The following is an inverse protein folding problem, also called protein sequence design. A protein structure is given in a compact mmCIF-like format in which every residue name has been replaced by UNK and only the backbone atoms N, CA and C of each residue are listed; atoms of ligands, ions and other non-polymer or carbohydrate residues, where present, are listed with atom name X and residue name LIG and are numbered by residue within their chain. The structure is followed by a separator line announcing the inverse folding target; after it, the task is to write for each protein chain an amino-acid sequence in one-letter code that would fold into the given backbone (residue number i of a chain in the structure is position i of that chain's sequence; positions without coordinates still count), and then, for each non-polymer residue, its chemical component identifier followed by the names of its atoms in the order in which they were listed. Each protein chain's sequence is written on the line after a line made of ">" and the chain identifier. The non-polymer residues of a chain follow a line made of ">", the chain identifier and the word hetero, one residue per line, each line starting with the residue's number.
data_IF_438236397933
#
_entry.id   IF_438236397933
#
_cell.length_a   1.000
_cell.length_b   1.000
_cell.length_c   1.000
_cell.angle_alpha   90.00
_cell.angle_beta   90.00
_cell.angle_gamma   90.00
#
_symmetry.space_group_name_H-M   'P 1'
#
loop_
_entity.id
_entity.type
_entity.pdbx_description
1 polymer ?
#
# COMPACT_ATOMS: atom_id res chain seq x y z
N UNK A 1 23.50 8.70 4.97
CA UNK A 1 22.68 8.91 5.69
C UNK A 1 22.18 7.54 6.15
N UNK A 2 21.80 6.68 7.17
CA UNK A 2 21.13 5.49 7.49
C UNK A 2 19.27 5.85 7.80
N UNK A 3 18.82 5.04 6.55
CA UNK A 3 17.48 5.17 6.35
C UNK A 3 17.00 3.57 6.09
N UNK A 4 16.35 3.72 7.47
CA UNK A 4 15.30 2.46 7.62
C UNK A 4 13.87 2.44 7.00
N UNK A 5 13.63 1.40 6.13
CA UNK A 5 12.65 1.10 5.15
C UNK A 5 11.97 0.22 6.43
N UNK A 6 10.33 0.35 6.26
CA UNK A 6 9.64 -0.64 7.23
C UNK A 6 8.66 -1.12 6.51
N UNK A 7 8.86 -2.71 6.09
CA UNK A 7 7.83 -3.10 5.10
C UNK A 7 7.04 -4.34 6.15
N UNK A 8 7.59 -4.47 7.56
CA UNK A 8 6.75 -5.54 8.26
C UNK A 8 5.93 -5.95 8.94
N UNK A 9 4.66 -4.89 8.40
CA UNK A 9 3.16 -5.24 8.56
C UNK A 9 2.11 -5.01 7.37
N UNK A 10 3.48 -5.44 5.99
CA UNK A 10 2.88 -5.58 4.69
C UNK A 10 2.91 -6.86 4.39
N UNK A 11 1.59 -7.67 3.95
CA UNK A 11 1.16 -8.89 3.58
C UNK A 11 0.56 -9.27 2.66
N UNK A 12 -0.60 -8.57 2.39
CA UNK A 12 -1.45 -8.49 1.31
C UNK A 12 -1.92 -7.08 0.59
N UNK A 13 -2.54 -6.93 -0.54
CA UNK A 13 -2.84 -5.88 -1.52
C UNK A 13 -2.02 -4.79 -1.49
N UNK A 14 -2.73 -3.37 -2.43
CA UNK A 14 -1.82 -2.70 -2.82
C UNK A 14 -0.67 -2.01 -2.59
N UNK A 15 -0.93 -2.10 -0.68
CA UNK A 15 0.50 -1.51 0.08
C UNK A 15 1.80 -2.35 0.07
N UNK A 16 1.66 -4.30 -0.23
CA UNK A 16 2.69 -4.81 -0.40
C UNK A 16 3.07 -4.52 -2.14
N UNK A 17 2.39 -4.48 -3.01
CA UNK A 17 2.61 -3.47 -3.98
C UNK A 17 3.56 -2.21 -4.00
N UNK A 18 3.01 -1.59 -3.46
CA UNK A 18 3.61 0.01 -3.37
C UNK A 18 5.09 -0.18 -2.99
N UNK A 19 5.47 -1.53 -1.51
CA UNK A 19 6.53 -1.19 -1.01
C UNK A 19 7.68 -2.08 -1.85
N UNK A 20 7.41 -3.43 -2.57
CA UNK A 20 7.72 -3.89 -4.08
C UNK A 20 8.54 -3.15 -4.78
N UNK A 21 7.30 -1.95 -5.42
CA UNK A 21 7.88 -1.05 -6.32
C UNK A 21 9.05 0.14 -5.75
N UNK A 22 8.67 0.19 -4.85
CA UNK A 22 9.19 1.88 -3.72
C UNK A 22 10.74 0.91 -3.38
N UNK A 23 10.74 -0.28 -3.46
CA UNK A 23 12.27 -0.83 -3.34
C UNK A 23 13.15 -1.16 -4.24
N UNK A 24 12.43 -1.23 -5.42
CA UNK A 24 13.14 -1.57 -6.46
C UNK A 24 13.24 -0.41 -7.24
N UNK A 25 12.61 0.51 -7.03
CA UNK A 25 12.68 1.94 -7.69
C UNK A 25 13.90 2.59 -6.89
N UNK A 26 14.27 2.29 -5.66
CA UNK A 26 15.21 2.62 -5.06
C UNK A 26 16.72 1.77 -5.54
N UNK A 27 16.88 1.00 -5.80
CA UNK A 27 17.75 0.18 -6.44
C UNK A 27 18.65 0.95 -7.23
N UNK A 28 18.00 1.82 -8.21
CA UNK A 28 17.70 2.70 -9.36
C UNK A 28 18.13 3.54 -9.36
N UNK A 29 18.40 3.68 -7.46
CA UNK A 29 19.18 5.40 -7.43
C UNK A 29 20.72 5.46 -6.83
N UNK A 30 21.13 6.60 -7.55
CA UNK A 30 22.51 6.40 -7.16
C UNK A 30 23.17 7.55 -5.77
N UNK A 31 23.13 7.09 -5.28
CA UNK A 31 22.84 7.42 -3.56
C UNK A 31 23.97 7.20 -2.88
N UNK A 32 24.63 8.04 -1.83
CA UNK A 32 25.52 7.81 -1.06
C UNK A 32 24.85 7.31 0.17
N UNK A 33 23.31 7.04 0.37
CA UNK A 33 22.49 6.45 1.53
C UNK A 33 22.76 4.56 1.91
N UNK A 34 22.69 4.27 3.14
CA UNK A 34 22.68 3.41 3.60
C UNK A 34 21.42 3.09 3.90
N UNK A 35 20.51 1.73 3.54
CA UNK A 35 19.23 1.37 3.58
C UNK A 35 19.08 0.08 4.25
N UNK A 36 18.57 0.02 5.15
CA UNK A 36 18.32 -1.01 6.04
C UNK A 36 16.62 -1.02 5.91
N UNK A 37 16.20 -2.27 5.49
CA UNK A 37 14.79 -2.72 4.81
C UNK A 37 14.45 -3.87 5.89
N UNK A 38 13.24 -3.06 6.58
CA UNK A 38 12.41 -4.34 7.10
C UNK A 38 11.73 -5.06 6.49
N UNK A 39 11.79 -6.75 6.03
CA UNK A 39 10.94 -7.38 5.24
C UNK A 39 9.69 -8.13 6.35
N UNK A 40 8.48 -7.88 5.79
CA UNK A 40 7.75 -9.11 5.83
C UNK A 40 8.23 -10.29 5.00
N UNK A 41 7.49 -11.75 5.38
CA UNK A 41 7.38 -12.65 4.44
C UNK A 41 7.12 -12.75 3.29
N UNK A 42 5.89 -11.16 3.25
CA UNK A 42 5.53 -11.77 1.83
C UNK A 42 6.11 -10.31 0.83
N UNK A 43 7.11 -9.10 1.07
CA UNK A 43 7.67 -8.88 0.74
C UNK A 43 9.31 -9.75 0.14
N UNK A 44 9.95 -10.70 1.31
CA UNK A 44 10.98 -10.87 1.51
C UNK A 44 11.10 -12.21 0.07
N UNK A 45 9.75 -13.09 0.28
CA UNK A 45 9.44 -13.76 -1.00
C UNK A 45 9.58 -13.23 -2.59
N UNK A 46 9.76 -12.04 -2.47
CA UNK A 46 9.03 -11.12 -4.29
C UNK A 46 10.55 -9.99 -4.79
N UNK A 47 11.43 -10.35 -3.05
CA UNK A 47 12.49 -9.12 -3.69
C UNK A 47 13.92 -10.39 -3.66
N UNK A 48 14.62 -9.92 -4.99
CA UNK A 48 16.33 -10.59 -5.36
C UNK A 48 16.82 -9.82 -4.33
N UNK A 49 17.19 -10.70 -3.53
CA UNK A 49 18.13 -9.55 -2.31
C UNK A 49 19.32 -9.27 -3.57
N UNK A 50 19.78 -10.17 -4.21
CA UNK A 50 20.79 -10.25 -4.53
C UNK A 50 21.27 -9.50 -6.18
N UNK A 51 20.13 -8.84 -6.34
CA UNK A 51 20.26 -7.39 -7.28
C UNK A 51 20.30 -6.24 -6.66
N UNK A 52 20.84 -6.55 -5.19
CA UNK A 52 20.73 -5.04 -4.68
C UNK A 52 22.15 -4.82 -4.26
N UNK A 53 22.66 -3.37 -4.74
CA UNK A 53 24.26 -2.88 -4.01
C UNK A 53 24.74 -3.12 -2.67
N UNK A 54 25.82 -3.07 -2.30
CA UNK A 54 26.24 -3.38 -0.66
C UNK A 54 26.05 -2.44 -0.04
N UNK A 55 25.26 -1.44 0.03
CA UNK A 55 24.54 -0.14 0.69
C UNK A 55 23.35 -0.46 1.38
N UNK A 56 22.81 -1.75 0.73
CA UNK A 56 21.17 -2.43 1.18
C UNK A 56 21.69 -3.66 2.14
N UNK A 57 20.76 -3.21 3.18
CA UNK A 57 20.57 -4.33 4.13
C UNK A 57 19.30 -4.74 4.63
N UNK A 58 18.82 -6.35 4.61
CA UNK A 58 17.50 -6.36 4.72
C UNK A 58 17.51 -7.50 6.05
N UNK A 59 16.59 -7.41 6.72
CA UNK A 59 16.24 -8.02 7.83
C UNK A 59 14.50 -8.73 8.03
N UNK A 60 14.29 -9.80 8.06
CA UNK A 60 13.43 -10.53 7.82
C UNK A 60 12.51 -10.08 9.47
N UNK A 61 11.61 -10.24 9.00
CA UNK A 61 10.59 -9.97 10.03
C UNK A 61 9.14 -10.61 9.82
N UNK A 62 9.15 -12.49 10.62
CA UNK A 62 8.73 -13.45 10.15
C UNK A 62 7.17 -13.19 10.41
N UNK A 63 7.17 -12.34 11.05
CA UNK A 63 5.76 -12.10 12.04
C UNK A 63 4.85 -10.75 11.68
N UNK A 64 4.13 -10.08 11.49
CA UNK A 64 3.27 -8.69 11.73
C UNK A 64 3.47 -8.11 13.22
N UNK A 65 3.60 -7.26 13.01
CA UNK A 65 3.35 -6.12 14.34
C UNK A 65 1.56 -5.80 14.68
N UNK A 66 0.99 -6.17 14.09
CA UNK A 66 -0.02 -6.05 13.85
C UNK A 66 -0.77 -7.18 14.66
N UNK A 67 -0.37 -8.47 14.61
CA UNK A 67 -0.95 -9.61 15.35
C UNK A 67 -0.79 -9.58 16.86
N UNK A 68 -1.78 -9.37 17.45
CA UNK A 68 -1.74 -9.30 18.84
C UNK A 68 -1.25 -10.53 19.68
N UNK A 69 -1.00 -11.38 19.18
CA UNK A 69 -0.54 -12.62 19.75
C UNK A 69 1.00 -12.50 19.89
N UNK A 70 2.03 -11.80 18.62
CA UNK A 70 3.29 -11.87 18.69
C UNK A 70 3.74 -10.65 18.76
N UNK A 71 3.10 -9.59 19.11
CA UNK A 71 3.11 -8.32 18.96
C UNK A 71 4.46 -7.61 20.03
N UNK A 72 4.54 -8.50 20.92
CA UNK A 72 5.53 -8.48 22.18
C UNK A 72 6.78 -8.54 22.31
N UNK A 73 6.57 -9.55 21.18
CA UNK A 73 8.13 -10.43 20.80
C UNK A 73 8.56 -9.54 19.21
N UNK A 74 7.97 -9.08 18.22
CA UNK A 74 8.17 -8.66 17.62
C UNK A 74 8.60 -7.04 17.70
N UNK A 75 7.48 -6.29 18.64
CA UNK A 75 8.74 -4.93 18.92
C UNK A 75 9.69 -5.15 19.99
N UNK A 76 10.06 -6.01 20.64
CA UNK A 76 11.78 -6.31 20.63
C UNK A 76 12.68 -6.57 20.04
N UNK A 77 12.20 -7.32 19.03
CA UNK A 77 12.96 -7.47 17.64
C UNK A 77 13.53 -6.18 17.00
N UNK A 78 12.23 -5.43 16.60
CA UNK A 78 12.31 -4.29 16.16
C UNK A 78 13.14 -3.19 16.26
N UNK A 79 12.80 -3.43 18.02
CA UNK A 79 13.61 -2.19 18.65
C UNK A 79 15.06 -2.39 19.07
N UNK A 80 15.48 -3.70 19.03
CA UNK A 80 16.57 -4.25 18.90
C UNK A 80 17.91 -4.05 17.75
N UNK A 81 17.18 -4.28 16.65
CA UNK A 81 17.46 -4.14 15.59
C UNK A 81 17.52 -2.48 15.04
N UNK A 82 16.23 -1.39 15.56
CA UNK A 82 16.83 -0.17 15.46
C UNK A 82 18.33 0.18 16.44
N UNK A 83 18.29 -0.54 17.50
CA UNK A 83 19.59 0.26 18.45
C UNK A 83 20.49 -0.35 17.71
N UNK A 84 20.81 -1.20 17.24
CA UNK A 84 22.20 -1.98 16.51
C UNK A 84 22.47 -0.52 15.14
N UNK A 85 21.39 -0.61 14.38
CA UNK A 85 21.16 -0.07 13.15
C UNK A 85 21.62 1.76 13.80
N UNK A 86 20.95 1.89 14.30
CA UNK A 86 20.71 3.81 14.61
C UNK A 86 20.29 4.01 13.40
N UNK A 87 18.99 3.82 12.49
CA UNK A 87 18.96 5.03 11.63
C UNK A 87 18.68 6.51 12.20
N UNK A 88 18.59 7.37 10.46
CA UNK A 88 18.63 8.74 10.79
C UNK A 88 17.34 8.88 10.80
N UNK A 89 16.18 7.94 10.21
CA UNK A 89 14.94 8.62 9.65
C UNK A 89 14.49 6.64 9.66
N UNK A 90 13.41 6.63 10.08
CA UNK A 90 12.77 5.95 9.62
C UNK A 90 11.45 5.93 8.19
N UNK A 91 10.92 5.44 7.56
CA UNK A 91 10.27 5.24 6.86
C UNK A 91 9.13 4.50 6.70
N UNK A 92 8.23 3.79 7.24
CA UNK A 92 7.03 2.63 6.83
C UNK A 92 6.10 3.09 5.82
N UNK A 93 6.43 2.69 4.97
CA UNK A 93 5.94 2.56 3.56
C UNK A 93 4.27 2.69 3.20
N UNK A 94 3.39 1.84 4.55
CA UNK A 94 2.03 1.81 4.37
C UNK A 94 1.97 1.52 5.96
N UNK A 95 1.17 2.32 6.86
CA UNK A 95 0.79 2.50 8.30
C UNK A 95 -0.78 1.95 8.34
N UNK A 96 -0.96 1.62 9.42
CA UNK A 96 -0.23 2.15 10.75
C UNK A 96 0.88 0.75 11.19
N UNK A 97 2.18 1.27 11.27
CA UNK A 97 3.31 0.51 11.67
C UNK A 97 3.02 -0.45 12.66
N UNK A 98 2.17 0.08 13.51
CA UNK A 98 2.01 -0.84 15.04
C UNK A 98 3.79 -0.82 16.16
N UNK A 99 4.31 -0.01 15.86
CA UNK A 99 5.71 0.39 15.82
C UNK A 99 6.52 1.76 15.95
N UNK A 100 6.60 2.31 16.76
CA UNK A 100 7.03 3.31 17.57
C UNK A 100 8.51 3.60 17.43
N UNK A 101 9.30 3.65 16.54
CA UNK A 101 10.54 3.53 16.82
C UNK A 101 11.29 5.18 17.58
N UNK A 102 12.62 5.06 17.80
CA UNK A 102 13.08 5.99 18.51
C UNK A 102 13.54 7.19 17.76
N UNK A 103 13.70 6.79 16.36
CA UNK A 103 14.68 7.70 15.30
C UNK A 103 12.90 8.65 14.38
N UNK A 104 13.45 9.31 14.08
CA UNK A 104 12.22 10.44 13.08
C UNK A 104 11.24 9.41 12.17
N UNK A 105 10.07 9.05 12.56
CA UNK A 105 9.04 8.33 11.48
C UNK A 105 8.58 8.85 10.67
N UNK A 106 8.67 8.85 9.19
CA UNK A 106 7.48 9.14 8.43
C UNK A 106 6.74 8.00 8.17
N UNK A 107 5.59 7.81 7.58
CA UNK A 107 4.08 7.20 7.45
C UNK A 107 3.71 7.20 6.43
N UNK A 108 3.85 6.30 5.12
CA UNK A 108 3.07 6.61 4.05
C UNK A 108 1.37 5.83 4.67
N UNK A 109 -0.22 6.49 4.12
CA UNK A 109 -0.73 5.92 4.37
C UNK A 109 -2.43 6.17 3.49
N UNK A 110 -2.64 5.58 2.67
CA UNK A 110 -3.51 5.58 2.15
C UNK A 110 -4.86 4.68 2.10
N UNK A 111 -5.48 4.62 4.01
CA UNK A 111 -6.87 3.72 3.87
C UNK A 111 -7.83 4.86 3.61
N UNK A 112 -8.78 4.79 2.56
CA UNK A 112 -9.89 5.55 2.82
C UNK A 112 -10.75 5.50 3.76
N UNK A 113 -10.76 4.22 4.46
CA UNK A 113 -11.93 3.84 5.66
C UNK A 113 -11.48 5.08 6.79
N UNK A 114 -10.47 5.00 7.09
CA UNK A 114 -9.62 6.40 8.08
C UNK A 114 -10.56 7.47 8.07
N UNK A 115 -9.47 8.19 6.85
CA UNK A 115 -10.02 9.18 6.44
C UNK A 115 -11.73 9.77 6.30
N UNK A 116 -12.35 8.98 5.38
CA UNK A 116 -13.42 9.28 4.75
C UNK A 116 -14.82 8.74 5.91
N UNK A 117 -14.96 8.60 6.86
CA UNK A 117 -16.50 8.41 7.38
C UNK A 117 -17.57 8.60 7.05
N UNK A 118 -17.48 9.69 6.49
CA UNK A 118 -18.76 10.24 5.33
C UNK A 118 -19.13 9.06 3.85
N UNK A 119 -18.08 8.24 3.75
CA UNK A 119 -18.17 7.40 2.36
C UNK A 119 -19.40 6.91 2.58
N UNK A 120 -19.93 6.54 1.37
CA UNK A 120 -21.07 5.85 0.62
C UNK A 120 -20.86 4.49 1.30
N UNK A 121 -19.43 4.39 0.84
CA UNK A 121 -19.24 2.88 1.66
C UNK A 121 -19.80 2.29 2.42
N UNK A 122 -19.85 3.12 3.72
CA UNK A 122 -20.44 2.64 5.07
C UNK A 122 -21.70 2.35 5.04
N UNK A 123 -22.22 3.46 4.41
CA UNK A 123 -23.86 3.05 4.28
C UNK A 123 -24.29 1.95 3.67
N UNK A 124 -23.55 1.05 2.36
CA UNK A 124 -23.41 -0.31 2.34
C UNK A 124 -22.86 -1.80 3.29
N UNK A 125 -22.73 -0.95 3.97
CA UNK A 125 -22.18 -2.49 5.02
C UNK A 125 -23.57 -2.63 6.02
N UNK A 126 -23.63 -3.88 6.09
CA UNK A 126 -24.66 -4.06 7.04
C UNK A 126 -24.45 -3.51 8.44
N UNK A 127 -25.22 -2.87 9.35
CA UNK A 127 -25.22 -2.27 10.85
C UNK A 127 -23.64 -2.73 11.65
N UNK A 128 -24.32 -4.34 12.00
CA UNK A 128 -23.13 -4.73 12.73
C UNK A 128 -20.92 -4.57 12.24
N UNK A 129 -21.46 -4.75 10.77
CA UNK A 129 -19.87 -4.59 10.01
C UNK A 129 -19.84 -3.44 9.97
N UNK A 130 -20.37 -1.99 9.98
CA UNK A 130 -20.22 -0.85 10.01
C UNK A 130 -19.49 -0.02 10.72
N UNK A 131 -20.35 -1.00 12.65
CA UNK A 131 -19.93 -0.94 13.68
C UNK A 131 -18.70 -1.28 14.01
N UNK A 132 -17.92 -2.52 13.92
CA UNK A 132 -17.03 -3.09 13.56
C UNK A 132 -15.77 -2.18 12.98
N UNK A 133 -16.58 -1.97 11.83
CA UNK A 133 -15.34 -1.10 10.62
C UNK A 133 -14.65 0.00 11.51
N UNK A 134 -16.48 0.99 11.76
CA UNK A 134 -15.35 2.30 12.80
C UNK A 134 -15.02 2.28 13.77
N UNK A 135 -15.01 1.18 14.86
CA UNK A 135 -13.98 0.72 15.76
C UNK A 135 -12.89 0.22 15.87
N UNK A 136 -12.38 -0.48 14.58
CA UNK A 136 -11.29 -1.26 13.80
C UNK A 136 -10.63 0.38 13.21
N UNK A 137 -10.89 1.27 12.60
CA UNK A 137 -10.49 2.66 12.15
C UNK A 137 -10.17 3.37 13.31
N UNK A 138 -10.91 2.95 14.41
CA UNK A 138 -10.76 4.13 15.71
C UNK A 138 -9.38 3.64 16.05
N UNK A 139 -9.10 1.74 16.27
CA UNK A 139 -7.93 1.21 16.82
C UNK A 139 -7.10 1.98 16.01
N UNK A 140 -7.21 1.81 14.63
CA UNK A 140 -5.49 1.77 14.01
C UNK A 140 -5.43 3.66 14.00
N UNK A 141 -6.26 4.80 13.67
CA UNK A 141 -5.97 5.87 14.14
C UNK A 141 -5.41 6.50 15.32
N UNK A 142 -5.58 4.93 16.37
CA UNK A 142 -4.88 5.40 17.77
C UNK A 142 -3.42 5.27 17.58
N UNK A 143 -3.13 4.18 16.46
CA UNK A 143 -1.71 3.51 15.97
C UNK A 143 -0.95 4.72 15.39
N UNK A 144 -1.73 5.06 14.16
CA UNK A 144 -1.39 6.15 13.07
C UNK A 144 -0.95 7.28 14.28
N UNK A 145 -1.68 7.88 15.51
CA UNK A 145 -1.34 9.14 15.85
C UNK A 145 0.33 8.67 17.16
N UNK A 146 0.11 8.07 17.46
CA UNK A 146 1.34 7.35 18.54
C UNK A 146 2.59 6.87 17.48
N UNK A 147 2.38 6.42 16.48
CA UNK A 147 3.85 5.78 15.98
C UNK A 147 4.56 6.54 15.33
N UNK A 148 3.58 7.49 14.29
CA UNK A 148 4.89 8.66 13.56
C UNK A 148 4.71 10.01 13.86
N UNK A 149 5.78 10.71 13.55
CA UNK A 149 6.24 11.86 13.42
C UNK A 149 5.04 12.67 12.33
N UNK A 150 5.25 12.31 10.59
CA UNK A 150 4.69 12.74 9.62
C UNK A 150 4.80 11.48 8.71
N UNK A 151 3.64 12.23 7.60
CA UNK A 151 2.83 11.43 7.28
C UNK A 151 2.87 11.66 5.60
N UNK A 152 3.14 11.02 4.65
CA UNK A 152 2.31 10.64 3.09
C UNK A 152 1.27 10.19 2.66
N UNK A 153 0.68 11.30 2.09
CA UNK A 153 -0.80 11.12 1.62
C UNK A 153 -0.57 10.81 -0.02
N UNK A 154 -1.62 10.17 -0.44
CA UNK A 154 -1.50 10.32 -2.47
C UNK A 154 -1.59 11.58 -2.80
N UNK A 155 -3.06 12.37 -2.63
CA UNK A 155 -3.28 13.13 -2.96
C UNK A 155 -3.57 14.57 -1.85
N UNK A 156 -3.74 15.38 -2.38
CA UNK A 156 -3.98 17.11 -1.07
C UNK A 156 -5.73 16.74 -0.69
N UNK A 157 -6.79 16.01 -1.62
CA UNK A 157 -7.99 15.55 -0.77
C UNK A 157 -7.82 14.70 0.37
N UNK A 158 -6.96 13.52 0.31
CA UNK A 158 -6.53 12.57 0.93
C UNK A 158 -6.01 13.71 2.36
N UNK A 159 -4.93 14.14 1.96
CA UNK A 159 -4.43 15.19 3.14
C UNK A 159 -5.16 15.96 3.58
N UNK A 160 -6.09 16.79 3.34
CA UNK A 160 -7.14 17.51 4.00
C UNK A 160 -8.24 16.52 4.67
N UNK A 161 -8.26 15.53 4.82
CA UNK A 161 -9.40 15.10 5.64
C UNK A 161 -8.95 14.03 6.53
N UNK A 162 -7.53 13.38 6.75
CA UNK A 162 -6.63 12.43 7.27
C UNK A 162 -5.99 13.63 8.35
N UNK A 163 -5.82 14.88 7.82
CA UNK A 163 -5.23 15.85 8.91
C UNK A 163 -6.86 16.05 9.93
N UNK A 164 -7.82 16.71 9.29
CA UNK A 164 -9.01 16.58 10.21
C UNK A 164 -9.78 15.95 10.92
N UNK A 165 -9.68 14.59 10.36
CA UNK A 165 -10.19 13.49 10.85
C UNK A 165 -9.25 12.71 11.89
N UNK A 166 -8.20 12.46 11.86
CA UNK A 166 -7.22 11.84 12.53
C UNK A 166 -6.44 13.17 13.29
N UNK A 167 -6.99 14.50 12.91
CA UNK A 167 -6.59 15.43 14.09
C UNK A 167 -4.97 15.32 14.04
N UNK A 168 -4.77 15.67 13.02
CA UNK A 168 -3.00 15.73 13.08
C UNK A 168 -2.69 17.32 11.95
N UNK A 169 -1.24 17.95 12.17
CA UNK A 169 -1.14 19.27 12.59
C UNK A 169 -0.67 18.74 10.77
N UNK A 170 -1.40 19.24 9.95
CA UNK A 170 -1.24 19.53 7.84
C UNK A 170 0.67 20.09 8.05
N UNK A 171 1.03 20.59 8.85
CA UNK A 171 2.39 20.63 8.75
C UNK A 171 3.11 19.45 9.07
N UNK A 172 2.90 18.35 9.45
CA UNK A 172 3.07 16.79 9.39
C UNK A 172 3.57 16.26 8.41
N UNK A 173 2.29 16.97 7.37
CA UNK A 173 1.38 15.84 6.47
C UNK A 173 2.45 16.33 5.09
N UNK A 174 2.42 15.41 3.92
CA UNK A 174 3.04 15.69 2.69
C UNK A 174 2.03 14.59 1.86
N UNK A 175 1.79 15.23 0.54
CA UNK A 175 1.62 14.60 -0.72
C UNK A 175 2.52 14.71 -1.92
N UNK A 176 2.53 13.12 -2.09
CA UNK A 176 3.42 12.32 -2.52
C UNK A 176 2.62 11.61 -3.54
N UNK A 177 2.09 12.45 -4.97
CA UNK A 177 1.30 11.48 -5.74
C UNK A 177 2.05 9.93 -6.17
N UNK A 178 1.23 9.02 -6.53
CA UNK A 178 1.43 7.41 -6.93
C UNK A 178 1.80 8.15 -8.34
N UNK A 179 2.96 7.02 -8.88
CA UNK A 179 3.23 6.94 -10.56
C UNK A 179 2.97 5.31 -10.56
N UNK A 180 3.52 5.03 -11.75
CA UNK A 180 3.05 3.72 -11.86
C UNK A 180 4.55 2.86 -11.88
N UNK A 181 4.67 1.33 -11.54
CA UNK A 181 5.97 1.15 -11.47
C UNK A 181 6.29 0.65 -12.85
N UNK A 182 8.30 0.83 -12.91
CA UNK A 182 8.76 0.59 -13.78
C UNK A 182 8.45 -0.65 -14.74
N UNK A 183 7.96 -1.81 -13.87
CA UNK A 183 8.06 -3.08 -14.88
C UNK A 183 6.67 -3.22 -15.81
N UNK A 184 6.25 -2.00 -15.96
CA UNK A 184 4.83 -1.18 -16.73
C UNK A 184 5.32 -0.76 -18.21
N UNK A 185 6.65 -0.43 -17.65
CA UNK A 185 7.60 0.58 -18.72
C UNK A 185 7.29 -0.56 -20.53
N UNK A 186 7.07 0.17 -21.53
CA UNK A 186 6.76 -0.51 -22.32
C UNK A 186 8.39 -1.59 -22.92
N UNK A 187 9.15 -1.43 -22.60
CA UNK A 187 10.75 -1.80 -23.15
C UNK A 187 10.58 -2.93 -22.20
N UNK A 188 10.06 -3.22 -20.93
CA UNK A 188 10.45 -4.20 -19.97
C UNK A 188 9.06 -5.38 -20.31
N UNK A 189 8.16 -4.50 -20.87
CA UNK A 189 7.06 -5.60 -21.25
C UNK A 189 7.03 -6.10 -22.41
N UNK A 190 7.78 -6.07 -23.16
CA UNK A 190 8.14 -6.71 -24.78
C UNK A 190 8.72 -8.23 -24.35
N UNK A 191 9.32 -8.04 -23.21
CA UNK A 191 10.73 -9.09 -22.57
C UNK A 191 9.85 -10.26 -22.23
N UNK A 192 9.25 -9.88 -21.05
CA UNK A 192 8.22 -10.55 -20.49
C UNK A 192 7.26 -11.26 -21.04
N UNK A 193 7.53 -13.02 -21.11
CA UNK A 193 7.26 -13.79 -21.66
C UNK A 193 5.04 -13.89 -20.86
N UNK A 194 3.87 -12.15 -21.58
CA UNK A 194 2.67 -12.44 -20.80
C UNK A 194 1.81 -13.51 -21.49
N UNK A 195 2.13 -14.33 -21.52
CA UNK A 195 1.21 -15.50 -22.03
C UNK A 195 0.39 -15.64 -21.05
N UNK A 196 0.79 -15.29 -19.28
CA UNK A 196 -0.52 -15.22 -18.30
C UNK A 196 -1.23 -14.73 -17.89
N UNK A 197 -1.42 -13.44 -18.79
CA UNK A 197 -2.32 -12.02 -18.26
C UNK A 197 -3.30 -12.22 -19.46
N UNK A 198 -4.87 -12.15 -18.94
CA UNK A 198 -5.61 -12.24 -19.50
C UNK A 198 -6.09 -12.94 -20.88
N UNK A 199 -6.45 -14.40 -20.80
CA UNK A 199 -7.32 -14.74 -21.49
C UNK A 199 -8.50 -14.19 -22.49
N UNK A 200 -8.33 -12.96 -23.09
CA UNK A 200 -9.54 -12.55 -24.09
C UNK A 200 -9.86 -12.36 -25.79
N UNK A 201 -11.13 -13.08 -25.88
CA UNK A 201 -10.68 -13.35 -27.08
C UNK A 201 -10.06 -12.50 -28.35
N UNK A 202 -9.84 -12.58 -29.63
CA UNK A 202 -9.39 -11.71 -30.23
C UNK A 202 -10.15 -10.36 -30.44
N UNK A 203 -9.75 -9.57 -30.41
CA UNK A 203 -10.33 -8.11 -30.76
C UNK A 203 -10.74 -8.41 -32.39
N UNK A 204 -12.46 -7.43 -32.24
CA UNK A 204 -12.78 -7.86 -33.48
C UNK A 204 -12.85 -6.50 -34.39
N UNK A 205 -12.74 -6.09 -35.73
CA UNK A 205 -12.48 -4.80 -36.11
C UNK A 205 -13.51 -3.91 -35.65
N UNK A 206 -12.93 -2.52 -35.16
CA UNK A 206 -14.16 -1.48 -34.57
C UNK A 206 -14.89 -1.82 -33.62
N UNK A 207 -14.68 -2.62 -32.67
CA UNK A 207 -14.89 -3.62 -30.80
C UNK A 207 -14.24 -2.32 -30.08
N UNK A 208 -14.79 -1.68 -29.43
CA UNK A 208 -14.51 -0.61 -27.98
C UNK A 208 -14.39 -2.10 -26.82
N UNK A 209 -13.52 -1.66 -26.14
CA UNK A 209 -13.28 -3.19 -25.12
C UNK A 209 -12.83 -1.98 -24.02
N UNK A 210 -13.76 -1.77 -22.91
CA UNK A 210 -14.00 -1.76 -21.17
C UNK A 210 -13.17 -2.94 -20.67
N UNK A 211 -12.31 -2.68 -20.51
CA UNK A 211 -11.62 -4.12 -19.11
C UNK A 211 -11.74 -3.06 -17.71
N UNK A 212 -12.29 -3.71 -16.74
CA UNK A 212 -12.64 -3.62 -15.04
C UNK A 212 -11.96 -4.58 -14.52
N UNK A 213 -10.64 -4.43 -14.14
CA UNK A 213 -9.02 -5.14 -12.85
C UNK A 213 -9.59 -4.46 -12.00
N UNK A 214 -10.15 -5.69 -11.06
CA UNK A 214 -10.24 -5.47 -9.90
C UNK A 214 -10.71 -6.87 -8.48
N UNK A 215 -10.78 -7.28 -7.09
CA UNK A 215 -10.98 -7.45 -6.28
C UNK A 215 -12.18 -6.91 -5.44
N UNK A 216 -13.34 -8.66 -4.96
CA UNK A 216 -14.44 -7.95 -4.61
C UNK A 216 -14.74 -7.24 -3.29
N UNK A 217 -14.97 -6.28 -3.07
CA UNK A 217 -14.33 -5.27 -2.02
C UNK A 217 -15.44 -4.48 -2.27
N UNK A 218 -16.15 -4.08 -0.84
CA UNK A 218 -17.64 -2.69 -1.00
C UNK A 218 -16.82 -1.54 -1.27
N UNK A 219 -15.93 -1.07 -1.42
CA UNK A 219 -15.32 0.08 -1.49
C UNK A 219 -15.24 -0.03 -3.80
N UNK A 220 -15.67 -1.09 -4.17
CA UNK A 220 -14.93 -1.15 -5.52
C UNK A 220 -16.51 -1.29 -6.39
N UNK A 221 -17.52 -1.01 -5.66
CA UNK A 221 -18.84 -0.55 -6.08
C UNK A 221 -19.07 -1.62 -7.60
N UNK A 222 -18.90 -2.63 -7.31
CA UNK A 222 -19.05 -3.66 -7.93
C UNK A 222 -20.88 -3.87 -8.85
N UNK A 223 -21.66 -3.37 -8.28
CA UNK A 223 -22.88 -3.54 -8.63
C UNK A 223 -23.18 -2.40 -9.44
N UNK A 224 -22.41 -1.29 -9.60
CA UNK A 224 -22.29 -0.06 -10.58
C UNK A 224 -22.35 -0.86 -12.43
N UNK A 225 -21.48 -1.74 -12.53
CA UNK A 225 -21.53 -2.30 -13.63
C UNK A 225 -22.82 -2.78 -14.07
N UNK A 226 -23.55 -3.60 -13.10
CA UNK A 226 -24.85 -4.10 -13.98
C UNK A 226 -25.87 -2.61 -14.26
N UNK A 227 -25.30 -1.51 -13.64
CA UNK A 227 -26.45 -0.45 -13.99
C UNK A 227 -25.73 0.27 -15.53
N UNK A 228 -24.55 -0.10 -15.70
CA UNK A 228 -24.10 0.86 -16.89
C UNK A 228 -24.09 -0.24 -17.71
N UNK A 229 -23.84 -1.16 -17.87
CA UNK A 229 -23.86 -2.36 -18.91
C UNK A 229 -25.45 -2.17 -19.96
N UNK A 230 -26.40 -2.11 -19.45
CA UNK A 230 -28.19 -1.82 -20.56
C UNK A 230 -27.49 -0.05 -21.15
N UNK A 231 -26.43 0.19 -20.84
CA UNK A 231 -26.50 1.79 -21.30
C UNK A 231 -25.45 1.56 -22.55
N UNK A 232 -24.71 0.13 -22.67
CA UNK A 232 -23.92 0.40 -23.64
C UNK A 232 -25.17 -0.65 -24.46
N UNK A 233 -25.95 -0.84 -24.24
CA UNK A 233 -26.60 -1.64 -25.88
C UNK A 233 -26.88 -0.67 -26.91
N UNK A 234 -26.76 -0.92 -27.84
CA UNK A 234 -26.51 -0.90 -29.69
C UNK A 234 -25.10 0.02 -29.33
N UNK A 235 -24.59 -0.22 -28.66
CA UNK A 235 -23.06 0.26 -29.08
C UNK A 235 -22.03 -1.34 -29.47
N UNK A 236 -20.85 -1.37 -30.14
CA UNK A 236 -19.47 -2.24 -30.31
C UNK A 236 -18.87 -2.40 -28.90
N UNK A 237 -19.15 -2.55 -27.59
CA UNK A 237 -19.20 -2.72 -26.65
C UNK A 237 -19.05 -3.48 -26.35
N UNK A 238 -17.95 -4.35 -25.39
CA UNK A 238 -17.46 -5.50 -24.68
C UNK A 238 -16.81 -5.29 -23.26
N UNK A 239 -17.51 -5.36 -22.54
CA UNK A 239 -17.35 -5.33 -21.02
C UNK A 239 -16.61 -6.99 -20.90
N UNK A 240 -15.44 -6.53 -20.18
CA UNK A 240 -14.51 -7.53 -19.71
C UNK A 240 -14.05 -7.13 -17.86
N UNK A 241 -14.61 -8.32 -16.88
CA UNK A 241 -14.23 -8.19 -15.71
C UNK A 241 -13.97 -9.29 -15.06
N UNK A 242 -12.39 -8.69 -14.76
CA UNK A 242 -11.46 -9.60 -14.07
C UNK A 242 -10.87 -9.62 -12.50
N UNK A 243 -11.25 -10.64 -12.10
CA UNK A 243 -11.77 -10.88 -10.47
C UNK A 243 -9.49 -11.59 -10.33
N UNK A 244 -8.98 -11.02 -9.80
CA UNK A 244 -7.62 -11.92 -9.26
C UNK A 244 -7.82 -12.61 -8.26
#
# INVERSE_FOLDING_TARGET
>A
MKILINTSNLYVGGGLQVALSFINELKELNTNHEYHIFLSLAVDKQIDQKEFTGNFYFYLIEKSPASLKTRKTILVKLNSLEEYIKPDIVFSVFGPSYWKPKAKHLLGFADGWAYNPESVAYNRLPLLKRIKMRLHVKYKSYYLKRDADYYVLETLDAKNKFSKVIDIDKSKTFVVGNTYSSIFDEDECIQSNYEYFINLPKKQDNEFRLIYITHNHPNKNLTSINKILPLLDGFNINFFCKFP
#
